data_IF_072714036986
#
_entry.id   IF_072714036986
#
_cell.length_a   1.000
_cell.length_b   1.000
_cell.length_c   1.000
_cell.angle_alpha   90.00
_cell.angle_beta   90.00
_cell.angle_gamma   90.00
#
_symmetry.space_group_name_H-M   'P 1'
#
loop_
_entity.id
_entity.type
_entity.pdbx_description
1 polymer ?
#
# COMPACT_ATOMS: atom_id res chain seq x y z
N UNK A 1 3.30 18.35 19.81
CA UNK A 1 2.65 16.94 19.75
C UNK A 1 1.40 16.79 19.38
N UNK A 2 0.39 16.46 18.06
CA UNK A 2 -0.73 16.43 18.18
C UNK A 2 -1.15 15.05 18.14
N UNK A 3 -1.80 14.27 19.14
CA UNK A 3 -2.42 13.34 19.29
C UNK A 3 -3.73 13.38 18.41
N UNK A 4 -4.15 12.82 17.46
CA UNK A 4 -5.30 12.34 17.16
C UNK A 4 -6.66 12.25 17.83
N UNK A 5 -7.46 12.72 17.73
CA UNK A 5 -9.12 12.62 17.99
C UNK A 5 -9.70 10.91 16.86
N UNK A 6 -9.31 9.86 17.66
CA UNK A 6 -10.02 8.68 16.49
C UNK A 6 -11.22 9.35 16.85
N UNK A 7 -12.05 9.23 15.49
CA UNK A 7 -13.31 9.70 15.54
C UNK A 7 -14.22 8.14 15.61
N UNK A 8 -15.23 8.16 16.67
CA UNK A 8 -15.52 7.21 17.10
C UNK A 8 -16.86 6.38 15.69
N UNK A 9 -16.01 5.65 14.80
CA UNK A 9 -16.73 5.01 13.61
C UNK A 9 -17.06 3.87 14.45
N UNK A 10 -18.70 3.26 14.65
CA UNK A 10 -19.14 2.55 15.65
C UNK A 10 -18.61 0.94 14.22
N UNK A 11 -18.10 0.03 14.89
CA UNK A 11 -17.29 -1.20 14.30
C UNK A 11 -18.05 -2.28 14.55
N UNK A 12 -17.50 -2.84 13.48
CA UNK A 12 -17.53 -4.55 13.49
C UNK A 12 -15.77 -5.61 13.10
N UNK A 13 -15.48 -6.08 14.53
CA UNK A 13 -14.69 -6.78 14.97
C UNK A 13 -13.12 -6.61 14.18
N UNK A 14 -12.76 -5.64 13.39
CA UNK A 14 -11.27 -5.38 13.02
C UNK A 14 -10.81 -4.64 12.95
N UNK A 15 -10.22 -3.16 13.25
CA UNK A 15 -9.80 -1.95 13.36
C UNK A 15 -8.96 -1.78 12.74
N UNK A 16 -9.43 -1.08 11.50
CA UNK A 16 -7.53 -0.50 10.79
C UNK A 16 -6.71 0.14 11.02
N UNK A 17 -5.63 -0.37 10.92
CA UNK A 17 -4.36 0.36 11.56
C UNK A 17 -4.46 1.84 10.73
N UNK A 18 -4.81 2.86 11.55
CA UNK A 18 -4.81 4.14 10.86
C UNK A 18 -3.18 4.68 11.28
N UNK A 19 -2.26 5.00 10.45
CA UNK A 19 -1.79 6.30 10.41
C UNK A 19 -1.60 7.78 10.27
N UNK A 20 -1.42 8.75 10.83
CA UNK A 20 -1.34 9.96 10.28
C UNK A 20 0.59 10.02 10.13
N UNK A 21 0.17 10.61 8.56
CA UNK A 21 2.41 10.60 7.93
C UNK A 21 2.02 12.08 7.66
N UNK A 22 3.03 12.68 8.69
CA UNK A 22 3.79 13.75 8.53
C UNK A 22 4.52 14.18 7.14
N UNK A 23 4.11 14.99 6.33
CA UNK A 23 5.33 15.32 5.13
C UNK A 23 5.37 16.70 5.47
N UNK A 24 6.21 17.36 4.39
CA UNK A 24 6.74 18.47 4.34
C UNK A 24 6.29 19.45 4.44
N UNK A 25 6.38 20.69 5.76
CA UNK A 25 5.68 21.59 5.91
C UNK A 25 4.45 21.01 7.01
N UNK A 26 3.53 22.18 7.15
CA UNK A 26 2.23 21.92 8.04
C UNK A 26 1.78 20.60 7.33
N UNK A 27 1.82 19.85 6.54
CA UNK A 27 1.04 18.54 5.23
C UNK A 27 0.93 17.50 5.93
N UNK A 28 0.10 16.48 5.99
CA UNK A 28 -0.05 15.37 6.37
C UNK A 28 -0.94 14.69 5.64
N UNK A 29 -1.08 13.69 5.35
CA UNK A 29 -2.08 12.36 4.91
C UNK A 29 -2.43 11.33 6.43
N UNK A 30 -3.49 10.62 5.51
CA UNK A 30 -4.08 9.84 6.54
C UNK A 30 -3.59 8.06 5.61
N UNK A 31 -2.92 7.39 6.39
CA UNK A 31 -2.84 5.76 5.44
C UNK A 31 -3.46 4.40 6.47
N UNK A 32 -4.39 4.10 5.80
CA UNK A 32 -4.61 3.06 6.23
C UNK A 32 -3.92 1.47 6.35
N UNK A 33 -3.50 0.64 7.21
CA UNK A 33 -3.51 -0.57 6.43
C UNK A 33 -4.78 -1.21 6.35
N UNK A 34 -4.76 -2.11 5.53
CA UNK A 34 -5.77 -2.92 5.20
C UNK A 34 -5.74 -4.48 5.36
N UNK A 35 -5.75 -4.85 6.35
CA UNK A 35 -5.73 -6.58 6.92
C UNK A 35 -6.13 -7.21 6.08
N UNK A 36 -5.95 -7.79 5.02
CA UNK A 36 -6.65 -8.91 4.64
C UNK A 36 -7.16 -8.87 3.04
N UNK A 37 -6.36 -8.58 2.37
CA UNK A 37 -6.36 -8.55 0.94
C UNK A 37 -5.39 -9.93 0.39
N UNK A 38 -5.39 -10.84 0.73
CA UNK A 38 -4.64 -12.34 1.07
C UNK A 38 -5.92 -13.45 1.00
N UNK A 39 -5.74 -14.12 0.63
CA UNK A 39 -6.25 -15.60 0.49
C UNK A 39 -7.84 -15.78 1.25
N UNK A 40 -8.60 -15.43 0.34
CA UNK A 40 -10.35 -16.02 1.32
C UNK A 40 -10.82 -14.83 1.40
N UNK A 41 -10.43 -13.39 1.16
CA UNK A 41 -10.73 -12.25 2.00
C UNK A 41 -12.86 -12.44 1.04
N UNK A 42 -12.68 -12.84 -0.24
CA UNK A 42 -13.58 -12.57 -1.28
C UNK A 42 -14.64 -13.93 -0.43
N UNK A 43 -14.65 -14.75 -0.15
CA UNK A 43 -15.35 -16.17 0.46
C UNK A 43 -16.23 -15.86 1.33
N UNK A 44 -16.32 -14.34 1.76
CA UNK A 44 -17.65 -13.90 2.79
C UNK A 44 -17.34 -14.55 3.85
N UNK A 45 -16.37 -14.35 4.79
CA UNK A 45 -15.88 -14.46 6.19
C UNK A 45 -16.05 -13.27 7.14
N UNK A 46 -16.66 -12.60 6.47
CA UNK A 46 -17.22 -11.06 7.36
C UNK A 46 -16.43 -10.06 7.28
N UNK A 47 -15.07 -9.89 6.85
CA UNK A 47 -14.26 -9.00 7.21
C UNK A 47 -13.98 -7.86 5.87
N UNK A 48 -14.94 -8.34 4.70
CA UNK A 48 -14.57 -7.74 3.06
C UNK A 48 -15.41 -6.51 3.06
N UNK A 49 -16.78 -6.89 2.73
CA UNK A 49 -17.62 -5.77 2.43
C UNK A 49 -17.67 -4.56 2.75
N UNK A 50 -17.56 -4.68 4.06
CA UNK A 50 -18.38 -2.90 4.61
C UNK A 50 -16.97 -2.13 4.93
N UNK A 51 -15.56 -2.69 5.37
CA UNK A 51 -14.13 -2.33 4.35
C UNK A 51 -13.65 -1.63 4.11
N UNK A 52 -14.38 -2.55 2.93
CA UNK A 52 -13.63 -2.05 1.52
C UNK A 52 -14.49 -1.08 1.12
N UNK A 53 -15.87 -0.67 1.07
CA UNK A 53 -16.34 0.27 0.99
C UNK A 53 -16.40 1.51 1.65
N UNK A 54 -15.00 1.59 2.54
CA UNK A 54 -14.73 2.83 2.52
C UNK A 54 -13.20 3.36 1.97
N UNK A 55 -12.81 2.17 1.45
CA UNK A 55 -11.48 1.86 0.26
C UNK A 55 -11.83 2.63 -1.05
N UNK A 56 -13.48 3.00 -0.83
CA UNK A 56 -13.91 3.03 -2.58
C UNK A 56 -13.90 4.65 -2.43
N UNK A 57 -13.98 5.54 -1.15
CA UNK A 57 -13.28 7.15 -0.77
C UNK A 57 -11.82 7.66 -1.01
N UNK A 58 -11.00 6.41 -0.57
CA UNK A 58 -9.66 6.61 -1.10
C UNK A 58 -9.17 7.17 -2.14
N UNK A 59 -8.18 8.13 -2.37
CA UNK A 59 -7.65 8.53 -3.58
C UNK A 59 -6.32 7.53 -4.20
N UNK A 60 -5.64 6.88 -3.20
CA UNK A 60 -4.55 5.40 -3.87
C UNK A 60 -4.10 4.24 -3.36
N UNK A 61 -3.91 3.69 -3.96
CA UNK A 61 -3.17 2.32 -3.41
C UNK A 61 -2.17 1.76 -3.35
N UNK A 62 -1.35 1.54 -2.29
CA UNK A 62 0.03 0.80 -2.47
C UNK A 62 0.29 -0.51 -2.05
N UNK A 63 0.92 -1.03 -3.07
CA UNK A 63 1.57 -2.17 -3.11
C UNK A 63 2.21 -2.98 -2.27
N UNK A 64 2.45 -3.31 -1.42
CA UNK A 64 3.97 -3.74 -0.92
C UNK A 64 4.01 -5.33 -1.11
N UNK A 65 4.89 -5.64 -1.81
CA UNK A 65 5.85 -6.72 -2.11
C UNK A 65 7.30 -7.06 -1.18
N UNK A 66 7.82 -8.27 -0.27
CA UNK A 66 9.00 -7.97 0.21
C UNK A 66 9.66 -8.41 -0.94
N UNK A 67 11.44 -7.96 -0.46
CA UNK A 67 12.47 -8.10 -1.48
C UNK A 67 12.68 -9.90 -1.36
N UNK A 68 12.55 -10.54 -0.27
CA UNK A 68 12.54 -11.52 -0.88
C UNK A 68 11.40 -12.43 -0.83
N UNK A 69 10.73 -11.85 -1.47
CA UNK A 69 9.53 -12.91 -2.91
C UNK A 69 10.55 -13.41 -3.55
N UNK A 70 9.69 -14.59 -3.63
CA UNK A 70 9.95 -15.74 -4.89
C UNK A 70 9.99 -15.27 -6.72
N UNK A 71 9.11 -13.77 -6.33
CA UNK A 71 8.69 -13.47 -8.05
C UNK A 71 7.78 -12.31 -8.04
N UNK A 72 8.25 -11.18 -7.76
CA UNK A 72 7.97 -9.88 -7.57
C UNK A 72 6.22 -9.71 -8.67
N UNK A 73 6.61 -9.49 -9.68
CA UNK A 73 5.73 -9.25 -10.37
C UNK A 73 4.67 -10.28 -10.39
N UNK A 74 4.62 -11.62 -10.11
CA UNK A 74 3.94 -12.19 -9.94
C UNK A 74 2.65 -12.14 -8.52
N UNK A 75 3.55 -12.09 -7.50
CA UNK A 75 2.85 -11.63 -6.37
C UNK A 75 1.72 -10.25 -6.71
N UNK A 76 2.72 -9.27 -6.98
CA UNK A 76 1.61 -7.90 -7.64
C UNK A 76 0.90 -8.08 -8.76
N UNK A 77 0.73 -9.53 -9.54
CA UNK A 77 0.04 -9.69 -10.43
C UNK A 77 -1.54 -11.00 -9.59
N UNK A 78 -0.85 -11.47 -8.67
CA UNK A 78 -2.01 -11.95 -7.47
C UNK A 78 -2.74 -11.04 -6.75
N UNK A 79 -2.09 -10.25 -6.32
CA UNK A 79 -2.78 -8.97 -5.49
C UNK A 79 -3.34 -8.33 -5.77
N UNK A 80 -3.28 -7.68 -7.68
CA UNK A 80 -4.15 -7.35 -8.52
C UNK A 80 -5.16 -7.81 -9.00
N UNK A 81 -5.00 -9.30 -8.74
CA UNK A 81 -6.20 -10.20 -9.17
C UNK A 81 -7.14 -10.53 -7.96
N UNK A 82 -6.26 -10.60 -6.97
CA UNK A 82 -7.76 -10.71 -5.30
C UNK A 82 -8.36 -9.08 -5.51
N UNK A 83 -7.59 -8.03 -6.09
CA UNK A 83 -8.13 -6.81 -5.72
C UNK A 83 -9.40 -6.19 -7.00
N UNK A 84 -9.84 -7.34 -8.40
CA UNK A 84 -10.34 -6.95 -9.21
C UNK A 84 -11.43 -8.47 -9.06
N UNK A 85 -11.36 -9.38 -8.38
CA UNK A 85 -12.53 -10.32 -7.86
C UNK A 85 -13.21 -9.92 -7.02
N UNK A 86 -12.17 -8.82 -5.97
CA UNK A 86 -13.20 -8.07 -5.05
C UNK A 86 -14.42 -6.81 -5.64
N UNK A 87 -13.31 -6.07 -6.11
CA UNK A 87 -14.23 -4.81 -6.78
C UNK A 87 -13.21 -4.76 -7.63
N UNK A 88 -13.58 -4.49 -9.25
CA UNK A 88 -12.99 -3.66 -10.41
C UNK A 88 -13.03 -2.42 -10.24
N UNK A 89 -13.95 -1.73 -10.30
CA UNK A 89 -13.90 -0.23 -9.74
C UNK A 89 -12.98 0.25 -8.90
N UNK A 90 -11.95 -0.09 -8.15
CA UNK A 90 -10.49 -0.46 -7.33
C UNK A 90 -9.31 -0.02 -8.53
N UNK A 91 -9.60 -0.82 -9.55
CA UNK A 91 -8.53 -1.17 -10.22
C UNK A 91 -8.64 0.33 -11.25
N UNK A 92 -9.02 1.36 -10.80
CA UNK A 92 -9.40 2.41 -11.81
C UNK A 92 -8.14 3.59 -10.87
N UNK A 93 -8.40 3.05 -9.58
CA UNK A 93 -7.31 4.08 -8.55
C UNK A 93 -5.85 4.33 -8.90
N UNK A 94 -5.24 5.23 -8.47
CA UNK A 94 -3.88 5.24 -8.37
C UNK A 94 -3.05 4.30 -7.85
N UNK A 95 -2.15 3.82 -8.45
CA UNK A 95 -1.61 2.47 -7.62
C UNK A 95 -0.03 2.97 -7.82
N UNK A 96 0.77 2.13 -6.88
CA UNK A 96 2.23 2.60 -6.87
C UNK A 96 2.52 1.27 -5.95
N UNK A 97 3.48 0.38 -6.35
CA UNK A 97 4.08 -0.60 -5.77
C UNK A 97 5.52 -0.16 -5.07
N UNK A 98 5.26 -1.26 -3.44
CA UNK A 98 6.36 -0.90 -2.65
C UNK A 98 7.28 -2.26 -2.56
N UNK A 99 8.75 -2.21 -2.56
CA UNK A 99 9.17 -3.29 -2.56
C UNK A 99 10.06 -3.20 -1.49
N UNK A 100 10.08 -3.80 0.06
CA UNK A 100 10.10 -3.72 1.09
C UNK A 100 11.12 -4.77 1.23
N UNK A 101 12.02 -4.42 2.50
CA UNK A 101 13.62 -5.07 3.22
C UNK A 101 14.31 -4.78 2.16
N UNK A 102 14.37 -3.96 1.16
CA UNK A 102 15.43 -3.55 0.09
C UNK A 102 16.86 -3.73 1.08
N UNK A 103 16.87 -3.98 1.79
CA UNK A 103 18.05 -3.62 2.92
C UNK A 103 19.01 -5.04 2.37
N UNK A 104 18.05 -6.59 2.25
CA UNK A 104 18.95 -7.41 1.30
C UNK A 104 19.21 -7.99 0.50
N UNK A 105 19.06 -6.47 -0.50
CA UNK A 105 19.32 -6.50 -2.05
C UNK A 105 20.58 -5.56 -2.55
N UNK A 106 21.36 -6.11 -2.96
CA UNK A 106 22.49 -5.29 -3.52
C UNK A 106 21.99 -4.43 -5.11
N UNK A 107 22.96 -3.73 -5.64
CA UNK A 107 22.70 -2.77 -6.93
C UNK A 107 21.97 -4.16 -8.23
N UNK A 108 22.73 -5.24 -8.11
CA UNK A 108 22.50 -6.28 -9.29
C UNK A 108 20.88 -6.81 -8.76
N UNK A 109 21.24 -7.31 -7.93
CA UNK A 109 19.13 -7.90 -7.59
C UNK A 109 18.30 -6.41 -7.98
N UNK A 110 18.51 -5.37 -6.98
CA UNK A 110 17.74 -4.13 -7.46
C UNK A 110 17.51 -4.07 -8.84
N UNK A 111 18.30 -4.22 -9.62
CA UNK A 111 18.50 -4.22 -11.54
C UNK A 111 17.44 -4.98 -11.99
N UNK A 112 17.50 -6.61 -11.48
CA UNK A 112 16.73 -7.40 -12.05
C UNK A 112 15.26 -7.18 -11.68
N UNK A 113 15.06 -6.97 -10.26
CA UNK A 113 13.68 -6.90 -9.83
C UNK A 113 13.14 -5.92 -10.75
N UNK A 114 13.76 -4.60 -11.22
CA UNK A 114 13.42 -3.47 -11.52
C UNK A 114 13.31 -3.85 -13.25
N UNK A 115 13.89 -4.95 -13.96
CA UNK A 115 13.95 -5.37 -15.26
C UNK A 115 12.27 -6.45 -15.16
N UNK A 116 12.28 -7.20 -14.63
CA UNK A 116 11.19 -7.95 -13.77
C UNK A 116 9.67 -7.07 -13.84
N UNK A 117 9.99 -5.93 -13.36
CA UNK A 117 8.60 -5.11 -12.83
C UNK A 117 8.31 -4.13 -13.96
N UNK A 118 9.54 -4.30 -15.16
CA UNK A 118 9.09 -3.18 -16.13
C UNK A 118 7.93 -2.70 -16.04
N UNK A 119 7.89 -1.19 -16.48
CA UNK A 119 6.27 -0.29 -16.71
C UNK A 119 5.45 -0.43 -15.50
N UNK A 120 6.25 -1.18 -13.97
CA UNK A 120 4.86 -0.77 -12.98
C UNK A 120 6.05 0.06 -12.05
N UNK A 121 5.16 1.42 -11.92
CA UNK A 121 5.90 2.62 -10.67
C UNK A 121 6.33 2.01 -9.80
N UNK A 122 7.78 1.72 -8.99
CA UNK A 122 7.70 1.25 -8.19
C UNK A 122 9.11 1.64 -7.07
N UNK A 123 9.35 1.64 -5.75
CA UNK A 123 10.43 2.10 -5.04
C UNK A 123 10.32 0.51 -3.97
N UNK A 124 12.31 1.09 -4.17
CA UNK A 124 12.71 0.33 -2.94
C UNK A 124 12.73 0.45 -1.57
N UNK A 125 11.72 0.29 -0.39
CA UNK A 125 12.31 0.81 0.70
C UNK A 125 13.08 -0.32 2.06
N UNK A 126 13.58 0.17 3.07
CA UNK A 126 13.57 -0.39 4.00
C UNK A 126 13.16 0.43 5.67
N UNK A 127 12.04 -0.46 6.15
CA UNK A 127 11.70 0.35 7.33
C UNK A 127 12.82 -0.24 8.72
N UNK A 128 13.45 -0.59 8.22
CA UNK A 128 15.07 -0.87 9.34
C UNK A 128 15.84 0.07 9.15
N UNK A 129 16.90 0.28 8.04
CA UNK A 129 17.63 1.00 7.86
C UNK A 129 17.10 2.72 7.75
N UNK A 130 15.80 3.02 7.14
CA UNK A 130 14.88 3.86 7.25
C UNK A 130 14.89 4.70 5.39
N UNK A 131 16.08 3.50 4.68
CA UNK A 131 16.04 3.43 3.04
C UNK A 131 14.38 3.98 2.50
N UNK A 132 14.74 5.19 1.47
CA UNK A 132 13.79 5.55 1.01
C UNK A 132 12.65 5.80 1.20
N UNK A 133 12.16 5.75 2.78
CA UNK A 133 11.02 6.24 3.83
C UNK A 133 10.39 7.43 3.01
N UNK A 134 11.39 8.62 3.17
CA UNK A 134 11.51 10.14 2.56
C UNK A 134 10.88 10.58 1.40
N UNK A 135 11.53 9.52 0.40
CA UNK A 135 11.01 9.52 -0.74
C UNK A 135 9.92 8.72 -1.12
N UNK A 136 9.74 8.13 -0.63
CA UNK A 136 8.17 7.10 -0.91
C UNK A 136 7.10 8.13 0.47
N UNK A 137 7.30 8.99 0.57
CA UNK A 137 6.81 10.04 1.48
C UNK A 137 5.94 11.40 0.95
N UNK A 138 7.22 11.49 -0.16
CA UNK A 138 6.81 12.59 -1.21
C UNK A 138 6.15 12.06 -2.31
N UNK A 139 7.18 10.91 -2.62
CA UNK A 139 5.93 10.47 -4.21
C UNK A 139 4.45 10.47 -3.71
N UNK A 140 4.14 9.52 -2.44
CA UNK A 140 2.71 9.20 -1.98
C UNK A 140 1.82 10.71 -2.24
N UNK A 141 2.86 11.50 -1.38
CA UNK A 141 2.21 13.08 -1.50
C UNK A 141 2.08 13.82 -2.63
N UNK A 142 2.90 13.65 -3.83
CA UNK A 142 2.80 13.87 -4.81
C UNK A 142 1.34 13.39 -5.44
N UNK A 143 1.23 12.17 -5.83
CA UNK A 143 0.71 11.36 -6.45
C UNK A 143 -1.12 11.78 -5.82
N UNK A 144 -1.25 12.11 -4.20
CA UNK A 144 -2.77 12.42 -3.72
C UNK A 144 -2.95 14.07 -3.90
N UNK A 145 -2.04 15.09 -4.47
CA UNK A 145 -1.80 15.64 -4.91
C UNK A 145 -1.90 16.49 -6.00
N UNK A 146 -2.19 15.42 -7.06
CA UNK A 146 -2.18 15.53 -8.96
C UNK A 146 -2.96 16.62 -8.66
N UNK A 147 -3.17 17.54 -9.39
CA UNK A 147 -4.21 18.75 -9.89
C UNK A 147 -4.78 18.03 -11.18
#
# INVERSE_FOLDING_TARGET
AAKPKIAEYHFTTLVPNLGIVSCRGQQSFIMADIPGIIEGAHQGKGLGLRFLRHIERNSMLLFMVPADSKGHLKEYLVLLDELKKYNPELLDKDRFLVISKSDMLDEELMGEISKELKGIPHIFISSVTGQNIVQLKDLVWGILNKT
#
